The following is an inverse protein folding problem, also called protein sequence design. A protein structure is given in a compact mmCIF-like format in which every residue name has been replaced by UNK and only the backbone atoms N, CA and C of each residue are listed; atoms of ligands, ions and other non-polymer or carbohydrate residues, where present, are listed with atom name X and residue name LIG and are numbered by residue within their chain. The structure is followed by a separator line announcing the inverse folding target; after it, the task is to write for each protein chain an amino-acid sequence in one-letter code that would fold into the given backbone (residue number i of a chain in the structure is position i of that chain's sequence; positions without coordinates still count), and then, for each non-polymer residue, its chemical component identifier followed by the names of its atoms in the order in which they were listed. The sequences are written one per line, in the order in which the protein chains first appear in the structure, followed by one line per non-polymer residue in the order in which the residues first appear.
data_IF_816268720039
#
_entry.id   IF_816268720039
#
_cell.length_a   1.000
_cell.length_b   1.000
_cell.length_c   1.000
_cell.angle_alpha   90.00
_cell.angle_beta   90.00
_cell.angle_gamma   90.00
#
_symmetry.space_group_name_H-M   'P 1'
#
loop_
_entity.id
_entity.type
_entity.pdbx_description
1 polymer ?
#
# COMPACT_ATOMS: atom_id res chain seq x y z
N UNK A 1 -16.89 22.84 -22.99
CA UNK A 1 -16.67 21.53 -23.88
C UNK A 1 -16.01 19.94 -23.31
N UNK A 2 -15.74 20.31 -22.22
CA UNK A 2 -14.36 19.41 -21.20
C UNK A 2 -15.09 18.71 -20.18
N UNK A 3 -16.59 19.42 -19.90
CA UNK A 3 -17.63 18.78 -19.06
C UNK A 3 -17.99 16.86 -18.56
N UNK A 4 -18.01 15.98 -20.04
CA UNK A 4 -18.50 15.19 -20.59
C UNK A 4 -17.51 14.19 -20.40
N UNK A 5 -16.09 14.34 -20.15
CA UNK A 5 -15.33 13.05 -20.56
C UNK A 5 -14.85 12.59 -19.17
N UNK A 6 -15.54 13.09 -17.19
CA UNK A 6 -15.26 12.82 -16.59
C UNK A 6 -16.38 12.21 -15.51
N UNK A 7 -17.44 12.12 -16.18
CA UNK A 7 -19.00 11.11 -15.77
C UNK A 7 -18.75 9.84 -15.46
N UNK A 8 -17.69 9.13 -16.76
CA UNK A 8 -18.15 7.21 -17.24
C UNK A 8 -17.12 6.31 -16.44
N UNK A 9 -16.09 7.11 -15.66
CA UNK A 9 -15.17 6.34 -15.07
C UNK A 9 -15.09 5.96 -13.83
N UNK A 10 -15.26 6.30 -13.02
CA UNK A 10 -15.73 6.06 -11.62
C UNK A 10 -16.14 5.37 -10.65
N UNK A 11 -17.50 4.58 -11.07
CA UNK A 11 -18.30 4.14 -10.19
C UNK A 11 -18.30 2.35 -10.79
N UNK A 12 -17.55 2.67 -11.84
CA UNK A 12 -17.91 1.12 -12.08
C UNK A 12 -16.51 -0.24 -11.88
N UNK A 13 -14.89 0.39 -11.83
CA UNK A 13 -13.87 0.19 -11.38
C UNK A 13 -13.96 -0.03 -9.90
N UNK A 14 -14.76 0.75 -8.94
CA UNK A 14 -14.56 -0.21 -7.59
C UNK A 14 -15.18 -1.20 -7.34
N UNK A 15 -16.26 -1.78 -8.31
CA UNK A 15 -16.71 -2.86 -8.38
C UNK A 15 -16.19 -4.13 -8.47
N UNK A 16 -15.30 -3.79 -8.98
CA UNK A 16 -14.01 -4.90 -9.67
C UNK A 16 -13.39 -5.88 -8.93
N UNK A 17 -13.03 -5.31 -7.56
CA UNK A 17 -12.50 -5.86 -6.07
C UNK A 17 -13.19 -6.13 -5.23
N UNK A 18 -14.83 -6.41 -6.06
CA UNK A 18 -15.79 -7.53 -5.19
C UNK A 18 -16.47 -8.52 -6.20
N UNK A 19 -15.37 -9.93 -5.67
CA UNK A 19 -15.41 -10.92 -6.42
C UNK A 19 -16.86 -11.41 -7.60
N UNK A 20 -16.47 -11.32 -8.92
CA UNK A 20 -17.52 -11.81 -9.58
C UNK A 20 -17.78 -13.56 -9.32
N UNK A 21 -19.54 -13.49 -9.06
CA UNK A 21 -19.59 -15.00 -8.35
C UNK A 21 -19.53 -16.16 -9.37
N UNK A 22 -18.92 -16.00 -10.66
CA UNK A 22 -18.89 -17.00 -11.49
C UNK A 22 -17.69 -17.78 -11.68
N UNK A 23 -16.66 -17.70 -10.94
CA UNK A 23 -15.05 -18.65 -11.60
C UNK A 23 -14.08 -19.12 -10.46
N UNK A 24 -15.25 -19.29 -9.38
CA UNK A 24 -15.28 -20.32 -7.98
C UNK A 24 -15.73 -21.71 -7.56
N UNK A 25 -15.59 -22.55 -9.18
CA UNK A 25 -16.19 -23.78 -9.00
C UNK A 25 -14.48 -24.85 -10.11
N UNK A 26 -13.79 -25.39 -9.11
CA UNK A 26 -12.92 -26.29 -9.59
C UNK A 26 -11.47 -26.28 -8.72
N UNK A 27 -10.96 -27.64 -7.81
CA UNK A 27 -10.21 -27.51 -7.19
C UNK A 27 -10.21 -28.20 -5.95
N UNK A 28 -10.92 -29.36 -5.38
CA UNK A 28 -10.51 -30.58 -4.70
C UNK A 28 -10.09 -31.61 -4.94
N UNK A 29 -8.91 -31.80 -4.65
CA UNK A 29 -8.62 -33.13 -3.90
C UNK A 29 -7.48 -33.53 -3.09
N UNK A 30 -7.12 -34.10 -2.34
CA UNK A 30 -6.49 -35.30 -1.75
C UNK A 30 -5.33 -34.93 -1.04
N UNK A 31 -4.52 -34.99 -0.36
CA UNK A 31 -4.26 -36.62 0.64
C UNK A 31 -4.23 -36.74 2.05
N UNK A 32 -4.71 -37.78 2.75
CA UNK A 32 -4.13 -37.52 4.30
C UNK A 32 -2.69 -38.31 3.67
N UNK A 33 -1.48 -38.71 5.00
CA UNK A 33 -1.77 -39.92 5.78
C UNK A 33 -0.48 -39.15 7.18
N UNK A 34 -0.83 -40.13 7.79
CA UNK A 34 0.01 -40.05 9.30
C UNK A 34 1.52 -40.04 9.22
N UNK A 35 2.44 -39.46 10.21
CA UNK A 35 3.52 -39.71 11.28
C UNK A 35 3.32 -39.57 12.24
N UNK A 36 3.74 -40.31 13.63
CA UNK A 36 4.06 -39.67 14.66
C UNK A 36 5.60 -39.02 14.78
N UNK A 37 5.57 -38.09 15.35
CA UNK A 37 6.85 -37.35 16.18
C UNK A 37 6.62 -36.32 16.84
N UNK A 38 6.54 -36.17 17.88
CA UNK A 38 7.02 -34.81 18.95
C UNK A 38 8.65 -34.21 19.06
N UNK A 39 9.30 -33.50 19.12
CA UNK A 39 8.24 -32.31 19.99
C UNK A 39 9.14 -30.83 19.79
N UNK A 40 8.36 -29.46 20.06
CA UNK A 40 8.56 -28.75 19.96
C UNK A 40 7.66 -27.71 18.48
N UNK A 41 6.52 -27.87 18.74
CA UNK A 41 5.43 -27.40 18.31
C UNK A 41 5.53 -26.09 18.45
N UNK A 42 6.46 -25.25 17.93
CA UNK A 42 5.62 -23.60 17.47
C UNK A 42 3.94 -23.70 17.26
N UNK A 43 3.72 -22.90 18.22
CA UNK A 43 2.21 -23.03 17.85
C UNK A 43 1.82 -22.27 16.06
N UNK A 44 1.91 -23.86 15.69
CA UNK A 44 1.37 -22.41 14.02
C UNK A 44 -0.07 -21.81 14.58
N UNK A 45 0.03 -20.49 14.50
CA UNK A 45 -0.66 -19.90 14.63
C UNK A 45 -2.13 -20.08 13.83
N UNK A 46 -2.98 -20.70 14.34
CA UNK A 46 -4.42 -21.31 13.33
C UNK A 46 -4.50 -20.51 12.37
N UNK A 47 -4.20 -20.79 10.78
CA UNK A 47 -4.75 -19.95 9.82
C UNK A 47 -6.20 -19.75 9.86
N UNK A 48 -5.84 -18.50 9.27
CA UNK A 48 -7.01 -17.24 9.29
C UNK A 48 -8.48 -17.79 8.42
N UNK A 49 -9.53 -17.79 8.31
CA UNK A 49 -10.65 -18.82 8.02
C UNK A 49 -11.03 -18.00 6.72
N UNK A 50 -10.44 -16.58 6.61
CA UNK A 50 -11.01 -15.27 6.02
C UNK A 50 -10.63 -15.44 4.64
N UNK A 51 -11.40 -15.35 3.55
CA UNK A 51 -10.82 -15.63 1.92
C UNK A 51 -11.14 -14.37 1.57
N UNK A 52 -11.93 -13.39 2.01
CA UNK A 52 -11.78 -11.96 1.57
C UNK A 52 -12.06 -11.45 2.56
N UNK A 53 -11.84 -9.86 2.75
CA UNK A 53 -12.36 -9.16 4.20
C UNK A 53 -11.60 -7.95 3.51
N UNK A 54 -13.19 -6.75 3.61
CA UNK A 54 -12.65 -4.82 3.47
C UNK A 54 -13.41 -4.19 4.39
N UNK A 55 -13.18 -3.24 4.55
CA UNK A 55 -13.71 -2.10 5.24
C UNK A 55 -14.17 -1.05 4.23
N UNK A 56 -14.97 -0.37 4.38
CA UNK A 56 -15.13 1.00 3.43
C UNK A 56 -16.02 1.96 4.29
N UNK A 57 -15.00 3.27 4.55
CA UNK A 57 -16.56 4.12 5.00
C UNK A 57 -17.14 4.82 4.13
N UNK A 58 -18.54 4.53 4.40
CA UNK A 58 -19.82 4.60 4.09
C UNK A 58 -20.73 5.74 4.89
N UNK A 59 -21.13 7.31 4.36
CA UNK A 59 -21.75 8.23 5.40
C UNK A 59 -20.83 8.03 6.87
N UNK A 60 -21.80 8.39 7.50
CA UNK A 60 -21.15 8.24 9.02
C UNK A 60 -20.95 6.76 9.54
N UNK A 61 -20.39 6.16 8.60
CA UNK A 61 -20.71 4.57 9.22
C UNK A 61 -19.53 3.68 8.19
N UNK A 62 -19.41 2.36 8.66
CA UNK A 62 -18.37 1.85 8.44
C UNK A 62 -18.81 0.32 7.57
N UNK A 63 -18.72 0.15 6.23
CA UNK A 63 -19.23 -1.42 5.67
C UNK A 63 -18.14 -1.99 5.68
N UNK A 64 -18.46 -3.19 6.80
CA UNK A 64 -17.58 -4.42 6.69
C UNK A 64 -17.91 -5.56 5.63
N UNK A 65 -17.31 -5.82 5.09
CA UNK A 65 -17.83 -7.39 4.14
C UNK A 65 -16.70 -8.22 4.44
N UNK A 66 -17.13 -9.69 4.50
CA UNK A 66 -16.23 -10.96 4.35
C UNK A 66 -16.59 -11.94 3.73
N UNK A 67 -16.05 -13.09 3.46
CA UNK A 67 -15.92 -14.00 3.34
C UNK A 67 -15.07 -15.54 3.91
N UNK A 68 -15.51 -16.03 4.50
CA UNK A 68 -15.04 -17.18 5.28
C UNK A 68 -15.32 -18.29 4.70
N UNK A 69 -14.42 -19.13 5.27
CA UNK A 69 -14.35 -20.78 4.72
C UNK A 69 -14.17 -21.59 6.24
N UNK A 70 -15.51 -22.76 6.01
CA UNK A 70 -15.33 -23.56 7.44
C UNK A 70 -16.00 -23.48 8.85
N UNK A 71 -16.67 -22.12 8.96
CA UNK A 71 -17.26 -21.44 9.74
C UNK A 71 -18.47 -20.99 9.66
N UNK A 72 -19.37 -20.55 10.89
CA UNK A 72 -20.88 -20.94 10.75
C UNK A 72 -21.29 -19.37 11.31
N UNK A 73 -20.38 -18.89 12.06
CA UNK A 73 -20.36 -17.53 13.08
C UNK A 73 -19.38 -16.94 13.05
N UNK A 74 -19.48 -15.20 12.30
CA UNK A 74 -18.62 -13.64 12.54
C UNK A 74 -18.99 -13.51 13.63
N UNK A 75 -18.23 -12.89 14.05
CA UNK A 75 -19.05 -11.62 15.19
C UNK A 75 -17.19 -10.60 15.42
N UNK A 76 -18.36 -9.45 15.21
CA UNK A 76 -17.31 -8.16 15.20
C UNK A 76 -17.68 -6.77 15.88
N UNK A 77 -16.04 -6.62 16.49
CA UNK A 77 -15.68 -5.78 17.40
C UNK A 77 -15.18 -4.67 16.48
N UNK A 78 -15.53 -3.73 17.52
CA UNK A 78 -14.47 -2.49 17.09
C UNK A 78 -13.43 -1.66 17.87
N UNK A 79 -12.47 -1.54 17.69
CA UNK A 79 -11.16 -0.92 18.54
C UNK A 79 -10.59 0.48 18.04
N UNK A 80 -10.10 0.74 18.83
CA UNK A 80 -8.98 2.32 18.46
C UNK A 80 -7.57 1.82 17.76
N UNK A 81 -7.54 0.53 18.14
CA UNK A 81 -5.51 -0.36 17.77
C UNK A 81 -5.32 -1.41 16.78
N UNK A 82 -4.64 -1.27 16.51
CA UNK A 82 -4.87 -3.34 15.90
C UNK A 82 -4.40 -4.30 16.17
N UNK A 83 -4.82 -4.11 17.40
CA UNK A 83 -5.00 -5.32 18.76
C UNK A 83 -6.23 -5.80 18.15
N UNK A 84 -5.99 -6.94 18.74
CA UNK A 84 -7.55 -8.18 18.52
C UNK A 84 -8.45 -7.55 19.54
N UNK A 85 -8.91 -7.27 19.09
CA UNK A 85 -10.76 -7.38 20.74
C UNK A 85 -11.08 -8.17 20.74
N UNK A 86 -11.36 -9.09 21.29
CA UNK A 86 -12.08 -10.56 21.49
C UNK A 86 -13.17 -10.53 22.36
N UNK A 87 -13.67 -9.20 23.56
CA UNK A 87 -14.59 -9.42 24.78
C UNK A 87 -15.40 -7.83 24.24
N UNK A 88 -16.24 -7.93 24.58
CA UNK A 88 -17.23 -6.46 24.82
C UNK A 88 -18.55 -6.51 23.88
N UNK A 89 -18.92 -5.24 23.83
CA UNK A 89 -20.67 -5.40 22.96
C UNK A 89 -19.83 -5.62 21.83
N UNK A 90 -20.34 -6.65 20.39
CA UNK A 90 -20.03 -6.82 19.39
C UNK A 90 -21.31 -5.68 18.69
N UNK A 91 -20.06 -5.28 17.66
CA UNK A 91 -20.55 -4.31 16.43
C UNK A 91 -21.68 -4.51 15.80
N UNK A 92 -21.62 -6.17 15.23
CA UNK A 92 -22.62 -7.14 14.45
C UNK A 92 -22.06 -8.68 14.64
N UNK A 93 -22.82 -9.07 13.78
CA UNK A 93 -22.90 -11.03 13.69
C UNK A 93 -23.10 -11.27 12.47
N UNK A 94 -22.91 -12.18 11.76
CA UNK A 94 -23.09 -12.63 9.95
C UNK A 94 -22.23 -14.08 10.38
N UNK A 95 -22.72 -14.44 9.18
CA UNK A 95 -22.32 -16.10 8.91
C UNK A 95 -21.43 -16.10 8.49
N UNK A 96 -20.51 -17.13 7.75
CA UNK A 96 -19.42 -17.33 6.91
C UNK A 96 -19.21 -16.01 5.44
N UNK A 97 -20.07 -15.63 5.26
CA UNK A 97 -20.34 -14.60 4.39
C UNK A 97 -20.82 -13.70 4.94
N UNK A 98 -20.77 -12.40 4.84
CA UNK A 98 -21.47 -11.31 5.60
C UNK A 98 -21.29 -9.42 4.89
N UNK A 99 -22.16 -8.72 4.63
CA UNK A 99 -21.64 -7.07 4.70
C UNK A 99 -22.75 -6.76 5.42
N UNK A 100 -22.17 -5.90 6.70
CA UNK A 100 -22.44 -5.15 7.99
C UNK A 100 -22.23 -3.80 7.92
N UNK A 101 -23.52 -2.97 7.70
CA UNK A 101 -23.02 -1.29 8.32
C UNK A 101 -22.96 -0.90 9.63
N UNK A 102 -21.75 -0.86 10.47
CA UNK A 102 -21.72 -0.56 11.54
C UNK A 102 -21.00 1.02 11.85
N UNK A 103 -21.76 1.36 12.95
CA UNK A 103 -21.25 2.57 13.44
C UNK A 103 -20.15 2.77 14.50
N UNK A 104 -18.86 2.99 14.18
CA UNK A 104 -18.28 3.38 15.40
C UNK A 104 -17.61 5.04 15.86
N UNK A 105 -18.10 5.13 16.97
CA UNK A 105 -17.05 6.45 17.25
C UNK A 105 -16.06 6.73 17.39
N UNK A 106 -15.05 6.13 16.43
CA UNK A 106 -13.97 6.20 16.18
C UNK A 106 -13.54 6.79 14.78
N UNK A 107 -12.79 7.85 14.73
CA UNK A 107 -12.19 8.50 13.74
C UNK A 107 -11.98 7.45 12.43
N UNK A 108 -10.81 6.74 12.93
CA UNK A 108 -10.27 5.07 12.29
C UNK A 108 -10.87 4.22 12.93
N UNK A 109 -12.10 3.17 13.08
CA UNK A 109 -11.87 1.93 14.01
C UNK A 109 -11.36 0.83 12.77
N UNK A 110 -10.63 -0.02 13.81
CA UNK A 110 -10.04 -1.44 13.46
C UNK A 110 -11.21 -2.48 14.09
N UNK A 111 -11.69 -3.49 12.87
CA UNK A 111 -12.69 -4.75 13.33
C UNK A 111 -11.81 -5.56 13.15
N UNK A 112 -12.19 -6.47 14.56
CA UNK A 112 -11.69 -7.53 14.72
C UNK A 112 -12.90 -8.28 14.57
N UNK A 113 -12.94 -9.57 13.34
CA UNK A 113 -13.59 -10.62 12.64
C UNK A 113 -12.88 -11.66 13.65
N UNK A 114 -14.14 -12.43 14.66
CA UNK A 114 -14.10 -13.51 15.30
C UNK A 114 -14.60 -14.69 14.94
N UNK A 115 -14.23 -15.53 14.35
CA UNK A 115 -14.85 -16.71 13.73
C UNK A 115 -15.23 -17.70 14.71
N UNK A 116 -16.09 -18.60 14.53
CA UNK A 116 -16.50 -19.59 15.83
C UNK A 116 -15.48 -20.77 15.86
N UNK A 117 -14.42 -20.71 14.89
CA UNK A 117 -13.49 -21.50 14.51
C UNK A 117 -12.26 -20.70 13.63
N UNK A 118 -10.61 -21.00 14.14
CA UNK A 118 -10.19 -20.41 13.70
C UNK A 118 -9.74 -19.18 13.96
N UNK A 119 -8.29 -18.97 13.20
CA UNK A 119 -7.73 -17.10 14.44
C UNK A 119 -8.73 -16.41 13.91
N UNK A 120 -8.65 -15.32 14.79
CA UNK A 120 -9.46 -13.73 14.09
C UNK A 120 -8.60 -13.19 13.43
N UNK A 121 -9.02 -11.90 12.63
CA UNK A 121 -9.39 -11.29 11.66
C UNK A 121 -8.76 -9.52 11.92
N UNK A 122 -8.54 -8.69 12.19
CA UNK A 122 -8.37 -7.55 12.59
C UNK A 122 -8.15 -6.53 10.89
N UNK A 123 -8.92 -5.90 10.06
CA UNK A 123 -9.17 -5.04 9.60
C UNK A 123 -9.40 -3.87 9.49
N UNK A 124 -9.40 -2.73 8.38
CA UNK A 124 -9.88 -1.33 8.76
C UNK A 124 -9.82 -0.81 7.35
N UNK A 125 -10.71 0.16 7.05
CA UNK A 125 -10.08 1.18 6.20
C UNK A 125 -8.88 1.71 5.83
N UNK A 126 -8.21 1.42 4.85
CA UNK A 126 -6.99 1.58 4.46
C UNK A 126 -6.85 3.01 3.82
N UNK A 127 -8.24 3.66 3.47
CA UNK A 127 -7.66 4.93 3.72
C UNK A 127 -7.60 5.69 5.00
N UNK A 128 -6.90 6.60 4.67
CA UNK A 128 -7.40 7.78 6.55
C UNK A 128 -7.95 8.69 6.44
N UNK A 129 -8.46 9.45 5.06
CA UNK A 129 -8.96 9.96 5.26
C UNK A 129 -8.78 11.39 5.22
N UNK A 130 -7.28 11.94 5.60
CA UNK A 130 -7.10 13.54 5.92
C UNK A 130 -6.59 14.25 4.71
N UNK A 131 -7.45 15.13 5.03
CA UNK A 131 -7.86 15.94 3.85
C UNK A 131 -6.44 16.74 2.84
N UNK A 132 -5.88 16.86 3.67
CA UNK A 132 -4.24 17.59 3.13
C UNK A 132 -3.24 16.55 2.88
N UNK A 133 -3.47 15.33 3.04
CA UNK A 133 -2.19 14.21 1.79
C UNK A 133 -3.30 13.35 1.69
N UNK A 134 -3.16 13.55 -0.40
CA UNK A 134 -3.98 13.11 -0.76
C UNK A 134 -4.11 11.24 -0.97
N UNK A 135 -2.44 10.81 -0.84
CA UNK A 135 -2.37 9.80 -1.22
C UNK A 135 -2.06 8.54 0.60
N UNK A 136 -2.30 8.90 1.23
CA UNK A 136 -2.89 8.58 2.39
C UNK A 136 -2.95 7.24 2.94
N UNK A 137 -2.30 6.10 2.83
CA UNK A 137 -3.16 5.17 3.27
C UNK A 137 -2.55 4.27 3.69
N UNK A 138 -3.06 2.58 4.68
CA UNK A 138 -2.48 1.58 5.38
C UNK A 138 -2.40 0.75 3.88
N UNK A 139 -1.33 0.02 4.38
CA UNK A 139 -1.01 -0.93 2.88
C UNK A 139 -0.75 -2.62 4.04
N UNK A 140 -1.70 -2.93 5.00
CA UNK A 140 -2.09 -3.57 5.69
C UNK A 140 -3.43 -4.47 4.87
N UNK A 141 -3.93 -5.36 5.07
CA UNK A 141 -5.76 -6.19 4.64
C UNK A 141 -5.38 -6.94 4.08
N UNK A 142 -4.09 -6.71 3.25
CA UNK A 142 -3.71 -8.14 2.01
C UNK A 142 -4.15 -9.40 2.36
N UNK A 143 -4.26 -10.53 1.39
CA UNK A 143 -4.08 -11.77 2.03
C UNK A 143 -3.29 -12.09 1.33
N UNK A 144 -2.30 -12.95 1.87
CA UNK A 144 -1.06 -13.62 1.10
C UNK A 144 -1.79 -15.06 0.37
N UNK A 145 -0.95 -15.33 -0.35
CA UNK A 145 -0.84 -16.54 -1.05
C UNK A 145 -0.67 -18.05 -0.02
N UNK A 146 -0.30 -18.05 1.06
CA UNK A 146 -0.62 -18.71 1.70
C UNK A 146 -1.31 -18.73 3.15
N UNK A 147 -2.35 -17.60 2.68
CA UNK A 147 -3.48 -17.60 3.57
C UNK A 147 -3.43 -16.99 4.80
N UNK A 148 -2.49 -16.21 5.18
CA UNK A 148 -2.03 -15.37 5.90
C UNK A 148 -2.57 -13.68 5.74
N UNK A 149 -2.61 -12.85 6.05
CA UNK A 149 -3.59 -11.50 6.44
C UNK A 149 -2.07 -10.45 6.48
N UNK A 150 -1.62 -9.76 6.07
CA UNK A 150 -1.10 -8.43 6.12
C UNK A 150 -1.94 -7.22 7.17
N UNK A 151 -1.05 -7.38 8.03
CA UNK A 151 -1.06 -6.73 9.61
C UNK A 151 -1.95 -5.12 9.04
N UNK A 152 -2.74 -4.70 9.60
CA UNK A 152 -2.88 -3.29 9.92
C UNK A 152 -2.25 -2.55 10.91
N UNK A 153 -2.04 -1.19 10.27
CA UNK A 153 -1.67 -0.26 11.29
C UNK A 153 0.08 -0.19 11.68
N UNK A 154 0.75 -0.84 10.67
CA UNK A 154 1.83 -0.95 10.79
C UNK A 154 2.57 -0.11 9.61
N UNK A 155 1.98 -0.11 8.31
CA UNK A 155 2.59 0.29 7.48
C UNK A 155 1.80 0.93 6.29
N UNK A 156 2.31 2.13 6.35
CA UNK A 156 1.25 4.07 5.61
C UNK A 156 2.29 3.96 4.80
N UNK A 157 1.66 4.37 3.48
CA UNK A 157 2.22 5.42 2.40
C UNK A 157 1.36 6.53 2.36
N UNK A 158 2.00 7.84 1.84
CA UNK A 158 1.67 8.97 1.00
C UNK A 158 2.57 9.27 0.52
N UNK A 159 1.86 11.07 -0.09
CA UNK A 159 2.64 12.14 -0.86
C UNK A 159 3.17 12.44 0.12
N UNK A 160 4.00 13.66 -0.14
CA UNK A 160 4.95 14.55 1.02
C UNK A 160 3.96 14.68 2.29
N UNK A 161 4.92 15.29 2.75
CA UNK A 161 4.00 15.99 3.78
C UNK A 161 4.22 17.59 4.26
N UNK A 162 4.33 17.68 2.91
CA UNK A 162 5.29 19.70 3.22
C UNK A 162 4.22 20.50 3.93
N UNK A 163 2.94 19.87 3.21
CA UNK A 163 1.65 20.84 3.47
C UNK A 163 0.53 20.41 4.24
N UNK A 164 1.25 19.19 5.32
CA UNK A 164 -0.02 18.82 6.31
C UNK A 164 -0.26 19.86 7.45
N UNK A 165 -2.38 20.08 7.36
CA UNK A 165 -2.52 20.94 8.41
C UNK A 165 -2.72 20.22 9.94
N UNK A 166 -2.48 21.27 10.30
CA UNK A 166 -2.33 20.75 11.99
C UNK A 166 -3.54 19.92 12.78
N UNK A 167 -5.01 20.01 12.17
CA UNK A 167 -5.63 18.60 11.96
C UNK A 167 -5.11 17.48 11.62
N UNK A 168 -4.89 17.53 10.78
CA UNK A 168 -4.13 15.83 10.01
C UNK A 168 -2.95 15.74 10.92
N UNK A 169 -1.87 16.56 11.24
CA UNK A 169 -0.88 16.26 12.13
C UNK A 169 -1.32 15.64 13.26
N UNK A 170 -2.49 16.13 13.96
CA UNK A 170 -2.86 15.97 15.12
C UNK A 170 -3.78 14.41 15.35
N UNK A 171 -4.33 14.07 13.72
CA UNK A 171 -4.69 12.97 13.49
C UNK A 171 -3.92 11.56 13.03
N UNK A 172 -2.71 12.23 12.67
CA UNK A 172 -1.37 11.25 12.21
C UNK A 172 -0.76 10.59 13.21
N UNK A 173 -0.98 11.68 14.46
CA UNK A 173 -0.16 11.27 16.18
C UNK A 173 -0.62 10.10 16.97
N UNK A 174 -2.31 10.14 16.35
CA UNK A 174 -3.11 8.83 16.47
C UNK A 174 -2.44 7.52 16.09
N UNK A 175 -1.89 7.36 15.02
CA UNK A 175 -1.28 6.85 14.02
C UNK A 175 0.01 5.70 14.94
N UNK A 176 0.48 7.02 15.82
CA UNK A 176 1.74 6.10 16.38
C UNK A 176 3.22 5.96 15.66
N UNK A 177 2.79 6.83 14.47
CA UNK A 177 3.92 6.76 13.20
C UNK A 177 5.64 6.96 14.39
N UNK A 178 6.47 5.76 14.03
CA UNK A 178 7.40 6.72 15.05
C UNK A 178 8.80 6.81 13.55
N UNK A 179 8.86 5.82 12.51
CA UNK A 179 9.56 6.13 11.47
C UNK A 179 8.45 7.30 10.30
N UNK A 180 8.84 8.15 9.64
CA UNK A 180 8.97 8.77 8.66
C UNK A 180 10.30 8.47 7.49
N UNK A 181 10.36 7.50 6.46
CA UNK A 181 11.11 7.51 5.74
C UNK A 181 11.00 8.13 4.34
N UNK A 182 11.44 8.93 4.20
CA UNK A 182 11.60 10.01 3.14
C UNK A 182 12.33 9.52 1.70
N UNK A 183 11.53 9.03 0.68
CA UNK A 183 12.47 8.70 -0.60
C UNK A 183 12.77 9.81 -1.81
N UNK A 184 12.79 10.89 -1.40
CA UNK A 184 12.93 12.39 -2.08
C UNK A 184 13.90 12.43 -2.71
N UNK A 185 14.84 12.92 -3.20
CA UNK A 185 16.33 13.83 -3.37
C UNK A 185 16.45 14.68 -2.81
N UNK A 186 17.51 14.96 -2.27
CA UNK A 186 18.08 16.38 -1.28
C UNK A 186 17.07 17.74 -1.80
N UNK A 187 17.11 17.98 -3.45
CA UNK A 187 16.34 18.97 -3.80
C UNK A 187 14.98 19.57 -3.72
N UNK A 188 14.04 18.13 -3.88
CA UNK A 188 13.15 18.30 -3.60
C UNK A 188 12.55 18.51 -1.71
N UNK A 189 13.31 17.61 -0.91
CA UNK A 189 13.37 18.02 0.50
C UNK A 189 13.60 19.58 0.84
N UNK A 190 14.66 19.70 0.19
CA UNK A 190 15.10 21.53 0.73
C UNK A 190 13.75 22.34 -0.03
N UNK A 191 13.25 21.98 -1.28
CA UNK A 191 12.74 22.89 -1.88
C UNK A 191 10.94 22.82 -0.94
N UNK A 192 10.58 21.42 -0.24
CA UNK A 192 9.35 21.43 0.21
C UNK A 192 9.77 20.50 1.62
N UNK A 193 10.39 20.75 2.62
CA UNK A 193 10.36 20.21 4.06
C UNK A 193 9.29 19.54 4.55
N UNK A 194 9.08 18.25 4.78
CA UNK A 194 8.27 17.58 5.53
C UNK A 194 7.81 18.32 6.89
N UNK A 195 6.59 18.33 7.19
CA UNK A 195 5.89 18.78 8.30
C UNK A 195 5.76 17.06 9.41
N UNK A 196 6.52 16.83 10.00
CA UNK A 196 6.57 15.10 10.86
C UNK A 196 5.15 15.42 11.84
N UNK A 197 4.92 13.97 12.21
CA UNK A 197 3.92 13.57 12.88
C UNK A 197 5.05 14.38 14.73
N UNK A 198 4.58 14.34 15.42
CA UNK A 198 5.34 14.39 16.62
C UNK A 198 5.45 13.52 17.28
N UNK A 199 6.78 13.16 17.78
CA UNK A 199 7.41 11.94 18.30
C UNK A 199 8.07 11.14 17.21
N UNK A 200 7.63 11.25 15.68
CA UNK A 200 8.56 10.39 14.41
C UNK A 200 9.87 11.30 14.01
N UNK A 201 10.71 10.08 13.74
CA UNK A 201 11.91 10.06 13.33
C UNK A 201 12.26 9.81 12.13
N UNK A 202 12.90 11.40 11.43
CA UNK A 202 13.20 11.23 10.14
C UNK A 202 13.79 9.83 9.88
N UNK A 203 13.79 9.34 8.16
CA UNK A 203 14.47 8.55 7.95
C UNK A 203 14.98 8.75 6.10
N UNK A 204 15.62 9.10 6.16
CA UNK A 204 16.03 9.57 4.49
C UNK A 204 16.53 8.83 3.59
N UNK A 205 16.31 8.47 2.93
CA UNK A 205 16.30 7.39 1.67
C UNK A 205 16.31 7.62 0.35
N UNK A 206 17.48 8.45 -0.32
CA UNK A 206 17.85 8.92 -1.43
C UNK A 206 17.52 7.89 -2.64
N UNK A 207 16.25 7.73 -3.57
CA UNK A 207 15.91 6.44 -4.06
C UNK A 207 16.65 6.64 -5.52
N UNK A 208 17.20 7.94 -5.78
CA UNK A 208 17.41 8.65 -7.36
C UNK A 208 19.07 9.59 -6.91
N UNK A 209 19.63 9.53 -5.61
CA UNK A 209 20.75 10.17 -5.67
C UNK A 209 21.87 9.84 -6.60
N UNK A 210 21.74 9.20 -7.09
CA UNK A 210 22.90 8.81 -8.63
C UNK A 210 21.94 8.59 -10.00
N UNK A 211 20.78 9.00 -10.08
CA UNK A 211 20.35 9.25 -11.14
C UNK A 211 20.79 11.01 -11.88
N UNK A 212 21.17 10.11 -13.51
CA UNK A 212 21.32 11.12 -14.55
C UNK A 212 20.39 11.94 -15.18
N UNK A 213 19.20 11.62 -14.84
CA UNK A 213 17.84 12.41 -15.05
C UNK A 213 16.37 12.04 -15.32
N UNK A 214 15.93 11.15 -14.87
CA UNK A 214 14.52 10.61 -14.84
C UNK A 214 13.75 11.49 -13.54
N UNK A 215 13.93 10.77 -12.68
CA UNK A 215 13.10 11.52 -11.34
C UNK A 215 13.98 11.98 -10.72
N UNK A 216 14.44 12.58 -10.31
CA UNK A 216 15.52 13.55 -9.44
C UNK A 216 16.37 14.19 -9.77
N UNK A 217 17.48 13.85 -11.26
CA UNK A 217 18.12 14.89 -11.36
C UNK A 217 18.27 15.83 -12.13
N UNK A 218 17.68 16.28 -13.24
CA UNK A 218 17.45 17.26 -14.26
C UNK A 218 15.97 17.65 -14.62
N UNK A 219 15.46 18.43 -13.51
CA UNK A 219 14.24 19.07 -13.83
C UNK A 219 13.74 19.69 -15.45
N UNK A 220 14.37 20.50 -16.19
CA UNK A 220 14.69 20.58 -16.99
C UNK A 220 14.54 19.70 -18.33
N UNK A 221 14.94 18.68 -18.11
CA UNK A 221 15.25 17.29 -19.33
C UNK A 221 13.70 17.22 -18.92
N UNK A 222 13.31 16.31 -17.60
CA UNK A 222 11.76 15.78 -17.22
C UNK A 222 10.96 16.94 -17.76
N UNK A 223 10.72 18.17 -17.62
CA UNK A 223 9.58 18.98 -18.40
C UNK A 223 9.49 19.08 -20.07
N UNK A 224 10.95 18.95 -20.40
CA UNK A 224 11.20 19.00 -21.69
C UNK A 224 10.65 17.54 -22.70
N UNK A 225 11.07 16.64 -21.71
CA UNK A 225 10.07 15.26 -22.37
C UNK A 225 8.94 15.30 -22.39
N UNK A 226 8.47 15.56 -20.70
CA UNK A 226 6.75 15.82 -20.64
C UNK A 226 6.24 17.36 -21.96
N UNK A 227 6.44 17.90 -22.18
CA UNK A 227 6.07 19.30 -22.86
C UNK A 227 6.32 18.23 -24.49
N UNK A 228 7.16 17.87 -24.70
CA UNK A 228 6.99 16.71 -26.33
C UNK A 228 6.20 14.93 -25.97
N UNK A 229 5.65 15.46 -24.90
CA UNK A 229 4.52 13.76 -24.76
C UNK A 229 5.43 12.97 -24.54
N UNK A 230 6.56 12.66 -24.30
CA UNK A 230 7.54 10.98 -23.64
C UNK A 230 6.94 11.43 -22.34
N UNK A 231 6.04 11.38 -21.75
CA UNK A 231 5.60 10.98 -20.17
C UNK A 231 5.59 9.66 -19.48
N UNK A 232 5.16 9.15 -20.65
CA UNK A 232 5.07 7.62 -20.64
C UNK A 232 6.36 7.11 -20.61
N UNK A 233 7.39 7.27 -21.80
CA UNK A 233 8.82 6.50 -21.43
C UNK A 233 9.45 6.93 -20.48
N UNK A 234 9.37 8.30 -19.93
CA UNK A 234 10.19 9.21 -19.01
C UNK A 234 9.95 7.95 -17.66
N UNK A 235 8.16 7.94 -17.32
CA UNK A 235 8.12 7.27 -16.22
C UNK A 235 8.52 5.57 -16.07
N UNK A 236 8.49 5.16 -17.38
CA UNK A 236 8.55 3.79 -18.17
C UNK A 236 9.91 3.02 -17.26
N UNK A 237 10.81 4.43 -17.79
CA UNK A 237 12.23 4.52 -17.47
C UNK A 237 12.69 4.68 -15.67
N UNK A 238 11.85 5.65 -15.52
CA UNK A 238 12.16 6.12 -14.13
C UNK A 238 11.69 4.76 -13.09
N UNK A 239 11.12 3.54 -13.52
CA UNK A 239 10.61 2.49 -12.86
C UNK A 239 11.11 1.32 -13.22
N UNK A 240 12.27 1.36 -14.04
CA UNK A 240 13.36 0.25 -14.36
C UNK A 240 14.39 1.13 -13.36
N UNK A 241 14.97 2.48 -13.14
CA UNK A 241 16.02 2.72 -12.38
C UNK A 241 15.63 2.78 -10.82
N UNK A 242 14.33 2.25 -10.42
CA UNK A 242 14.39 2.00 -8.84
C UNK A 242 14.99 0.59 -8.87
N UNK A 243 15.08 0.11 -10.06
CA UNK A 243 15.75 -1.66 -9.41
C UNK A 243 17.07 -1.34 -9.92
N UNK A 244 17.61 -0.35 -11.10
CA UNK A 244 18.95 -0.47 -11.76
C UNK A 244 20.06 0.57 -10.99
N UNK A 245 19.44 1.55 -9.91
CA UNK A 245 20.56 2.43 -9.15
C UNK A 245 20.65 1.65 -8.30
N UNK A 246 22.07 2.16 -8.03
CA UNK A 246 22.99 1.85 -6.56
C UNK A 246 22.02 2.62 -5.60
N UNK A 247 21.68 4.02 -5.55
CA UNK A 247 21.20 4.22 -4.71
C UNK A 247 19.58 3.77 -4.27
N UNK A 248 19.05 3.48 -5.30
CA UNK A 248 17.41 2.94 -5.01
C UNK A 248 17.42 1.74 -4.18
N UNK A 249 18.26 0.53 -4.62
CA UNK A 249 18.92 -0.52 -4.10
C UNK A 249 19.57 -0.63 -2.66
N UNK A 250 20.52 0.34 -2.54
CA UNK A 250 20.43 1.15 -0.81
C UNK A 250 19.25 1.34 -0.17
N UNK A 251 18.48 2.32 -0.78
CA UNK A 251 18.16 3.38 0.20
C UNK A 251 16.59 2.09 0.33
N UNK A 252 16.15 1.00 -0.55
CA UNK A 252 15.03 -0.14 0.01
C UNK A 252 15.72 -0.99 0.30
N UNK A 253 16.93 -1.29 0.42
CA UNK A 253 17.14 -1.96 1.44
C UNK A 253 17.11 -1.70 2.66
N UNK A 254 17.99 -0.92 2.86
CA UNK A 254 17.71 0.40 4.38
C UNK A 254 16.50 -0.03 5.01
N UNK A 255 15.72 0.83 4.18
CA UNK A 255 14.16 0.91 4.63
C UNK A 255 13.94 -0.81 4.83
N UNK A 256 13.73 -1.85 4.68
CA UNK A 256 13.46 -3.10 4.96
C UNK A 256 14.17 -3.90 5.80
N UNK A 257 15.43 -3.45 5.84
CA UNK A 257 16.04 -4.01 7.24
C UNK A 257 15.69 -3.15 8.16
N UNK A 258 15.07 -1.84 8.18
CA UNK A 258 14.92 -1.14 9.51
C UNK A 258 13.71 -1.61 9.71
N UNK A 259 12.77 -2.29 8.64
CA UNK A 259 11.63 -2.68 8.92
C UNK A 259 11.81 -3.96 9.85
N UNK A 260 12.59 -4.73 9.19
CA UNK A 260 12.84 -5.64 9.95
C UNK A 260 13.20 -6.16 11.62
N UNK A 261 13.45 -4.76 11.97
CA UNK A 261 13.96 -4.42 13.74
C UNK A 261 12.56 -4.00 14.25
N UNK A 262 12.53 -4.39 15.82
CA UNK A 262 11.05 -4.34 16.36
C UNK A 262 11.18 -2.57 16.58
N UNK A 263 11.81 -1.71 16.13
CA UNK A 263 11.72 -0.34 16.50
C UNK A 263 11.22 -0.02 14.88
N UNK A 264 11.32 -0.82 13.93
CA UNK A 264 10.97 -0.25 12.40
C UNK A 264 9.31 0.20 12.21
N UNK A 265 8.52 -0.03 12.92
CA UNK A 265 7.01 0.35 12.99
C UNK A 265 6.38 0.57 13.75
N UNK A 266 5.50 1.36 13.80
CA UNK A 266 4.70 2.04 12.70
C UNK A 266 5.62 3.14 11.75
N UNK A 267 5.48 2.25 10.58
CA UNK A 267 6.46 2.86 9.40
C UNK A 267 5.68 3.92 8.74
N UNK A 268 5.69 4.99 7.83
CA UNK A 268 5.10 6.05 6.77
C UNK A 268 5.85 6.11 6.18
N UNK A 269 5.94 6.03 4.77
CA UNK A 269 7.08 6.04 3.69
C UNK A 269 6.24 6.77 2.20
N UNK A 270 6.96 7.73 1.86
CA UNK A 270 6.37 8.79 0.95
C UNK A 270 7.85 9.09 -0.09
N UNK A 271 7.47 9.40 -1.29
CA UNK A 271 7.90 10.56 -2.08
C UNK A 271 7.35 11.71 -2.43
N UNK A 272 6.97 12.66 -3.36
CA UNK A 272 6.79 13.87 -3.77
C UNK A 272 5.09 13.43 -3.83
N UNK A 273 4.74 12.53 -5.14
CA UNK A 273 3.38 12.05 -5.14
C UNK A 273 2.77 10.65 -4.51
N UNK A 274 3.59 10.35 -3.72
CA UNK A 274 3.78 9.01 -3.11
C UNK A 274 3.21 8.09 -4.02
N UNK A 275 3.71 7.87 -5.56
CA UNK A 275 3.07 7.10 -6.33
C UNK A 275 4.11 6.10 -7.30
N UNK A 276 5.32 6.62 -7.61
CA UNK A 276 6.47 6.28 -8.08
C UNK A 276 7.05 5.12 -7.31
N UNK A 277 8.03 5.60 -6.35
CA UNK A 277 9.23 5.51 -5.58
C UNK A 277 8.39 4.80 -4.74
N UNK A 278 7.42 5.46 -3.84
CA UNK A 278 6.36 4.99 -2.92
C UNK A 278 5.69 3.60 -3.38
N UNK A 279 5.67 3.59 -4.28
CA UNK A 279 4.57 2.29 -5.39
C UNK A 279 5.37 1.02 -5.20
N UNK A 280 6.70 1.18 -5.79
CA UNK A 280 7.53 0.61 -6.09
C UNK A 280 7.95 -0.17 -4.58
N UNK A 281 8.51 0.80 -3.62
CA UNK A 281 8.96 0.44 -1.97
C UNK A 281 7.45 -0.75 -1.55
N UNK A 282 5.89 -0.29 -1.89
CA UNK A 282 4.68 -1.09 -1.24
C UNK A 282 4.73 -2.08 -2.15
N UNK A 283 5.32 -2.31 -3.48
CA UNK A 283 5.07 -3.49 -4.59
C UNK A 283 6.42 -4.33 -4.08
N UNK A 284 7.72 -3.78 -3.34
CA UNK A 284 8.62 -4.95 -2.99
C UNK A 284 7.76 -5.60 -1.44
N UNK A 285 7.57 -4.38 -0.81
CA UNK A 285 7.12 -4.88 0.79
C UNK A 285 5.74 -6.39 0.30
N UNK A 286 4.74 -5.90 -0.34
CA UNK A 286 3.71 -6.58 -0.87
C UNK A 286 3.89 -7.92 -1.28
N UNK A 287 4.99 -8.24 -2.22
CA UNK A 287 5.73 -9.18 -2.60
C UNK A 287 6.37 -9.64 -1.94
N UNK A 288 7.15 -9.32 -1.05
CA UNK A 288 8.24 -10.39 -0.32
C UNK A 288 7.24 -10.81 0.87
N UNK A 289 6.48 -10.21 1.23
CA UNK A 289 4.70 -10.88 2.20
C UNK A 289 4.19 -12.06 1.89
N UNK A 290 4.35 -11.86 0.29
CA UNK A 290 3.69 -12.97 -0.61
C UNK A 290 1.84 -12.68 -0.77
N UNK A 291 2.16 -11.65 -1.06
CA UNK A 291 0.47 -10.76 -1.36
C UNK A 291 0.76 -11.19 -3.09
N UNK A 292 -0.35 -11.71 -3.34
CA UNK A 292 -0.31 -12.40 -5.01
C UNK A 292 -0.47 -10.65 -5.78
N UNK A 293 0.14 -10.69 -7.16
CA UNK A 293 0.64 -9.94 -7.81
C UNK A 293 -0.64 -8.83 -8.23
N UNK A 294 -1.46 -9.64 -8.74
CA UNK A 294 -2.74 -8.90 -9.29
C UNK A 294 -3.20 -7.60 -8.18
N UNK A 295 -3.02 -8.18 -6.90
CA UNK A 295 -3.41 -7.57 -5.33
C UNK A 295 -2.49 -6.61 -5.95
N UNK A 296 -1.12 -6.84 -5.76
CA UNK A 296 0.08 -5.60 -5.96
C UNK A 296 0.01 -5.03 -6.95
N UNK A 297 -0.74 -5.12 -7.75
CA UNK A 297 -0.61 -4.04 -9.51
C UNK A 297 -2.14 -3.59 -8.75
N UNK A 298 -3.39 -3.66 -8.47
CA UNK A 298 -3.98 -3.15 -7.57
C UNK A 298 -3.88 -1.93 -7.18
N UNK A 299 -3.16 -2.28 -5.39
CA UNK A 299 -2.48 -0.84 -4.84
C UNK A 299 -1.71 -0.26 -5.16
N UNK A 300 -1.06 -0.54 -6.37
CA UNK A 300 -0.28 0.58 -7.14
C UNK A 300 -1.26 1.23 -7.77
N UNK A 301 -2.26 0.80 -8.83
CA UNK A 301 -3.08 1.69 -9.39
C UNK A 301 -3.94 2.70 -8.71
N UNK A 302 -4.48 1.96 -7.65
CA UNK A 302 -5.40 2.76 -6.52
C UNK A 302 -4.91 3.99 -6.46
N UNK A 303 -3.31 4.32 -6.72
CA UNK A 303 -2.83 5.70 -6.26
C UNK A 303 -3.81 6.98 -7.35
N UNK A 304 -4.31 6.16 -8.44
CA UNK A 304 -5.10 7.09 -9.50
C UNK A 304 -6.37 7.70 -8.72
N UNK A 305 -7.02 6.90 -7.59
CA UNK A 305 -8.22 7.48 -7.56
C UNK A 305 -7.96 8.24 -5.89
N UNK A 306 -6.89 7.78 -5.20
CA UNK A 306 -6.08 8.99 -4.36
C UNK A 306 -5.50 10.31 -4.27
N UNK A 307 -5.02 10.38 -5.93
CA UNK A 307 -4.61 11.43 -6.10
C UNK A 307 -6.00 12.01 -7.30
N UNK A 308 -6.75 11.57 -7.48
CA UNK A 308 -7.68 12.21 -8.86
C UNK A 308 -8.15 13.77 -8.54
N UNK A 309 -8.26 13.91 -7.20
CA UNK A 309 -8.89 15.47 -6.51
C UNK A 309 -7.52 16.33 -7.13
N UNK A 310 -6.42 15.67 -6.65
CA UNK A 310 -5.21 16.57 -6.21
C UNK A 310 -4.51 16.98 -8.00
N UNK A 311 -4.83 15.98 -8.78
CA UNK A 311 -4.48 16.19 -9.98
C UNK A 311 -5.24 16.58 -11.16
N UNK A 312 -6.86 17.08 -10.80
CA UNK A 312 -7.78 17.75 -11.43
C UNK A 312 -7.28 18.90 -11.23
N UNK A 313 -7.21 19.46 -9.94
CA UNK A 313 -6.69 20.54 -9.75
C UNK A 313 -5.36 21.02 -9.99
N UNK A 314 -4.56 20.50 -10.24
CA UNK A 314 -3.33 20.70 -10.92
C UNK A 314 -3.50 21.04 -12.24
N UNK A 315 -4.16 19.93 -12.84
CA UNK A 315 -4.28 20.28 -14.26
C UNK A 315 -5.59 21.90 -14.74
N UNK A 316 -6.24 22.13 -13.57
CA UNK A 316 -6.96 23.32 -14.03
C UNK A 316 -6.13 24.55 -13.66
N UNK A 317 -5.17 24.22 -12.64
CA UNK A 317 -3.77 25.15 -12.55
C UNK A 317 -2.85 25.24 -13.71
N UNK A 318 -3.13 24.37 -14.34
CA UNK A 318 -2.20 24.07 -15.54
C UNK A 318 -2.83 25.54 -16.84
N UNK A 319 -3.90 24.51 -17.13
CA UNK A 319 -4.84 25.27 -18.32
C UNK A 319 -5.00 27.20 -17.86
N UNK A 320 -4.97 27.47 -16.77
CA UNK A 320 -4.78 28.86 -16.53
C UNK A 320 -4.05 29.58 -16.52
N UNK A 321 -3.06 29.19 -16.18
CA UNK A 321 -1.77 29.89 -16.15
C UNK A 321 -1.29 30.55 -17.55
N UNK A 322 -1.73 29.79 -18.45
CA UNK A 322 -1.38 30.04 -20.00
C UNK A 322 0.09 29.37 -20.24
N UNK A 323 0.28 28.60 -19.64
CA UNK A 323 1.54 27.45 -20.21
C UNK A 323 1.44 26.64 -20.96
N UNK A 324 2.34 26.36 -21.79
CA UNK A 324 2.21 26.00 -23.16
C UNK A 324 2.29 24.44 -23.38
N UNK A 325 1.89 23.79 -22.07
CA UNK A 325 2.13 22.22 -21.92
C UNK A 325 0.74 21.65 -22.38
N UNK A 326 0.90 20.78 -23.16
CA UNK A 326 -0.78 20.27 -23.31
C UNK A 326 -0.68 19.34 -22.15
N UNK A 327 -1.64 19.74 -21.14
CA UNK A 327 -2.39 18.85 -20.33
C UNK A 327 -2.29 17.54 -20.51
N UNK A 328 -2.76 17.01 -21.64
CA UNK A 328 -2.69 15.68 -22.00
C UNK A 328 -1.51 14.99 -22.06
N UNK A 329 0.12 15.50 -22.37
CA UNK A 329 1.13 15.28 -22.12
C UNK A 329 1.58 15.14 -20.74
N UNK A 330 0.75 16.16 -19.93
CA UNK A 330 1.15 15.99 -18.45
C UNK A 330 0.61 14.87 -17.33
N UNK A 331 -0.74 14.74 -18.12
CA UNK A 331 -1.78 13.36 -17.32
C UNK A 331 -0.62 11.94 -17.40
N UNK A 332 0.03 11.85 -17.89
CA UNK A 332 0.50 10.31 -18.07
C UNK A 332 1.74 10.58 -16.59
N UNK A 333 2.70 11.58 -16.50
CA UNK A 333 2.95 12.05 -15.17
C UNK A 333 2.79 12.18 -13.83
N UNK A 334 1.60 12.68 -14.27
CA UNK A 334 0.52 12.85 -12.47
C UNK A 334 -0.58 11.41 -12.32
N UNK A 335 -0.30 10.40 -13.32
CA UNK A 335 -1.51 9.44 -12.88
C UNK A 335 -0.19 8.01 -12.68
N UNK A 336 -0.44 6.45 -12.59
CA UNK A 336 0.03 5.88 -12.97
C UNK A 336 -0.89 4.73 -13.63
N UNK A 337 0.42 3.81 -14.65
CA UNK A 337 -0.38 2.93 -15.45
C UNK A 337 0.22 1.52 -15.26
N UNK A 338 -0.33 0.32 -15.51
CA UNK A 338 0.11 -1.27 -15.07
C UNK A 338 1.63 -0.71 -15.81
N UNK A 339 2.15 -0.66 -17.25
CA UNK A 339 3.29 -0.42 -17.89
C UNK A 339 4.39 0.03 -16.50
N UNK A 340 4.36 0.95 -16.20
CA UNK A 340 5.52 1.01 -15.42
C UNK A 340 5.77 0.36 -14.17
N UNK A 341 4.76 -0.27 -13.18
CA UNK A 341 5.31 -0.69 -12.26
C UNK A 341 5.63 -2.48 -12.76
N UNK A 342 5.13 -3.01 -13.73
CA UNK A 342 5.42 -3.77 -14.90
C UNK A 342 7.39 -3.53 -15.35
N UNK A 343 7.45 -2.86 -15.88
CA UNK A 343 8.49 -2.39 -16.21
C UNK A 343 9.96 -2.10 -15.16
N UNK A 344 9.79 -2.00 -13.60
CA UNK A 344 10.38 -2.48 -12.85
C UNK A 344 10.69 -3.78 -12.33
N UNK A 345 9.49 -4.53 -12.49
CA UNK A 345 9.68 -5.77 -12.17
C UNK A 345 10.21 -6.96 -13.74
N UNK A 346 10.14 -6.60 -15.04
CA UNK A 346 10.56 -6.68 -15.79
C UNK A 346 12.46 -6.43 -15.70
N UNK A 347 12.37 -5.37 -15.25
CA UNK A 347 13.68 -5.13 -14.58
C UNK A 347 15.25 -5.99 -13.65
N UNK A 348 13.59 -6.57 -12.63
CA UNK A 348 13.77 -7.41 -11.62
C UNK A 348 14.62 -8.83 -12.51
N UNK A 349 13.65 -9.44 -13.03
CA UNK A 349 13.96 -10.56 -13.73
C UNK A 349 15.08 -10.49 -14.87
N UNK A 350 15.03 -9.45 -15.68
CA UNK A 350 16.38 -9.48 -16.23
C UNK A 350 17.35 -9.24 -15.80
N UNK A 351 17.57 -8.50 -14.51
CA UNK A 351 18.95 -8.71 -13.74
C UNK A 351 19.44 -9.74 -12.81
N UNK A 352 18.37 -10.31 -12.11
CA UNK A 352 18.11 -11.41 -11.16
C UNK A 352 18.07 -12.56 -11.37
N UNK A 353 16.95 -12.50 -12.54
CA UNK A 353 16.17 -14.05 -12.84
C UNK A 353 14.99 -13.96 -12.35
N UNK A 354 14.69 -13.59 -11.19
CA UNK A 354 14.00 -13.69 -9.67
C UNK A 354 13.40 -12.92 -8.37
N UNK A 355 12.55 -12.35 -8.24
CA UNK A 355 12.04 -11.24 -7.12
C UNK A 355 12.95 -11.42 -6.00
N UNK A 356 13.24 -13.25 -5.76
CA UNK A 356 13.98 -13.76 -4.52
C UNK A 356 15.47 -12.91 -4.44
N UNK A 357 16.11 -13.74 -5.43
CA UNK A 357 17.32 -13.14 -6.16
C UNK A 357 17.50 -11.55 -5.87
N UNK A 358 16.92 -10.93 -6.26
CA UNK A 358 16.76 -9.50 -6.21
C UNK A 358 16.71 -8.79 -4.68
N UNK A 359 15.90 -9.36 -4.16
CA UNK A 359 15.72 -8.77 -2.27
C UNK A 359 17.00 -9.36 -1.65
N UNK A 360 17.55 -10.53 -2.11
CA UNK A 360 18.68 -10.98 -1.18
C UNK A 360 20.38 -10.28 -2.16
N UNK A 361 20.06 -10.28 -3.27
CA UNK A 361 21.28 -9.92 -4.07
C UNK A 361 21.51 -8.24 -4.48
N UNK A 362 20.44 -7.91 -5.10
CA UNK A 362 19.70 -6.24 -5.27
C UNK A 362 19.58 -5.76 -3.80
N UNK A 363 18.79 -5.97 -3.15
CA UNK A 363 18.93 -5.13 -1.88
C UNK A 363 19.33 -5.49 -0.49
N UNK A 364 20.23 -6.80 -0.69
CA UNK A 364 21.20 -7.05 0.48
C UNK A 364 20.65 -7.26 1.96
N UNK A 365 19.25 -8.01 1.26
CA UNK A 365 18.83 -8.60 2.42
C UNK A 365 18.93 -9.78 3.15
N UNK A 366 19.16 -10.08 4.41
CA UNK A 366 19.45 -11.59 4.74
C UNK A 366 18.10 -12.14 5.05
N UNK A 367 18.31 -13.61 5.02
CA UNK A 367 17.56 -14.52 5.53
C UNK A 367 16.94 -14.02 6.75
N UNK A 368 17.61 -13.77 7.30
CA UNK A 368 16.61 -13.45 9.01
C UNK A 368 16.10 -12.30 8.93
N UNK A 369 16.43 -11.63 8.08
CA UNK A 369 15.58 -9.86 7.93
C UNK A 369 14.61 -10.23 7.33
N UNK A 370 14.39 -11.28 6.56
CA UNK A 370 13.32 -11.23 5.49
C UNK A 370 12.04 -12.54 6.29
N UNK A 371 12.84 -13.20 6.96
CA UNK A 371 11.76 -14.28 8.29
C UNK A 371 11.31 -12.97 9.41
N UNK A 372 11.88 -12.01 9.69
CA UNK A 372 11.69 -11.56 10.66
C UNK A 372 10.45 -9.86 10.17
N UNK A 373 10.62 -9.98 8.22
CA UNK A 373 9.06 -9.21 7.82
C UNK A 373 8.17 -10.05 8.20
N UNK A 374 8.75 -11.21 7.83
CA UNK A 374 7.08 -12.21 7.75
C UNK A 374 6.29 -12.03 8.91
N UNK A 375 7.31 -12.30 9.72
CA UNK A 375 7.04 -12.73 10.99
C UNK A 375 6.06 -11.29 11.87
N UNK A 376 6.42 -10.57 11.48
CA UNK A 376 6.13 -9.16 12.09
C UNK A 376 4.88 -8.34 11.52
N UNK A 377 4.74 -8.73 10.01
CA UNK A 377 3.94 -8.19 9.30
C UNK A 377 2.52 -9.03 8.67
N UNK A 378 2.65 -10.09 9.00
CA UNK A 378 1.85 -11.50 8.78
C UNK A 378 1.08 -11.63 10.09
N UNK A 379 -0.52 -11.96 9.77
CA UNK A 379 -1.31 -12.21 10.76
C UNK A 379 -1.93 -13.62 10.15
#
# INVERSE_FOLDING_TARGET
MVATFLRNGGEDRMRTLLLDRREFVSGALLASLAGCATPLARQRSAVSPFLAAAVQRVGPGWRIDWQAQGVRRVTLFAGSTPDPVLTGQPVGRGGATGSITAHASLPRPYFTLVPDHGAPLVIADRALHLPSIANLRDIGGYRTTDGRWVKMGLLYRSDQLDRVSDADLAAMQKLDIRIVADLRTDSERKREPDRLPPGSQPLILDVAADSDGSLGGDMRKAMTAIASGKGVELLTSANRDFVALGSARRAYGAMLDRLATPQGAPMLYHCTAGKDRTGWASAVILTLLGVPRDTVMADYLASNDFLARKNAATLDALAKSGNPIDPGHLLPVLTVRADYLNAAFDEVEKRYGSFDAYVRSGLGLSADSIASLRDRYLQ
#
